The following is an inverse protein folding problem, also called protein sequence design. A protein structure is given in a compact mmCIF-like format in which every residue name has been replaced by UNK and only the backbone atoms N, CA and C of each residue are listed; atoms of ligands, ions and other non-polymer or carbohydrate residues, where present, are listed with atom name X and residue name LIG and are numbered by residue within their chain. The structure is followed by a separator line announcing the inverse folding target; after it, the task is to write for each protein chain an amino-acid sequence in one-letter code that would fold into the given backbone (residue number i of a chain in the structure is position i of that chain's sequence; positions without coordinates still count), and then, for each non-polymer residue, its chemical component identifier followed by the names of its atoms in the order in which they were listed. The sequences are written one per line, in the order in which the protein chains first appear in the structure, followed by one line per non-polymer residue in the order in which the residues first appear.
data_IF_613312872576
#
_entry.id   IF_613312872576
#
_cell.length_a   1.000
_cell.length_b   1.000
_cell.length_c   1.000
_cell.angle_alpha   90.00
_cell.angle_beta   90.00
_cell.angle_gamma   90.00
#
_symmetry.space_group_name_H-M   'P 1'
#
loop_
_entity.id
_entity.type
_entity.pdbx_description
1 polymer ?
#
# COMPACT_ATOMS: atom_id res chain seq x y z
N UNK A 1 14.37 4.63 -80.17
CA UNK A 1 14.93 3.54 -78.94
C UNK A 1 13.70 3.18 -78.39
N UNK A 2 13.03 2.02 -79.01
CA UNK A 2 12.14 1.32 -78.62
C UNK A 2 12.05 0.30 -77.41
N UNK A 3 11.51 0.27 -76.28
CA UNK A 3 11.80 -0.79 -75.46
C UNK A 3 11.22 -1.98 -75.66
N UNK A 4 11.80 -2.96 -75.51
CA UNK A 4 10.87 -4.16 -75.93
C UNK A 4 9.82 -4.91 -75.29
N UNK A 5 8.38 -4.90 -75.08
CA UNK A 5 7.53 -5.36 -73.85
C UNK A 5 8.09 -6.44 -73.16
N UNK A 6 9.17 -7.53 -73.46
CA UNK A 6 9.71 -8.31 -72.53
C UNK A 6 10.74 -7.90 -71.71
N UNK A 7 10.93 -6.55 -72.01
CA UNK A 7 11.49 -5.71 -71.24
C UNK A 7 10.85 -5.28 -69.94
N UNK A 8 9.97 -4.67 -70.53
CA UNK A 8 8.65 -4.05 -69.32
C UNK A 8 8.01 -5.08 -68.53
N UNK A 9 8.09 -6.33 -68.53
CA UNK A 9 7.31 -6.91 -67.95
C UNK A 9 8.73 -7.87 -66.91
N UNK A 10 10.15 -7.88 -67.38
CA UNK A 10 10.46 -8.43 -66.33
C UNK A 10 11.10 -7.07 -65.34
N UNK A 11 10.76 -5.78 -65.61
CA UNK A 11 10.96 -4.72 -64.78
C UNK A 11 9.85 -4.92 -63.76
N UNK A 12 8.47 -4.88 -64.74
CA UNK A 12 6.65 -5.09 -63.58
C UNK A 12 7.13 -6.12 -62.73
N UNK A 13 8.10 -7.46 -63.21
CA UNK A 13 7.74 -8.46 -62.37
C UNK A 13 8.76 -7.80 -60.72
N UNK A 14 9.88 -7.63 -61.78
CA UNK A 14 11.29 -7.62 -60.34
C UNK A 14 10.44 -6.32 -59.31
N UNK A 15 10.00 -5.22 -59.54
CA UNK A 15 9.00 -4.45 -59.29
C UNK A 15 8.47 -4.60 -57.80
N UNK A 16 7.49 -5.45 -58.71
CA UNK A 16 6.58 -6.39 -57.82
C UNK A 16 6.58 -7.19 -56.17
N UNK A 17 7.78 -8.12 -56.91
CA UNK A 17 8.67 -8.75 -56.01
C UNK A 17 9.22 -8.08 -54.85
N UNK A 18 9.94 -6.96 -55.06
CA UNK A 18 10.60 -6.42 -53.93
C UNK A 18 9.81 -5.40 -53.35
N UNK A 19 8.55 -4.67 -54.09
CA UNK A 19 7.79 -4.34 -53.11
C UNK A 19 6.87 -5.01 -52.33
N UNK A 20 6.66 -6.27 -52.48
CA UNK A 20 5.80 -7.52 -51.74
C UNK A 20 7.13 -7.47 -50.61
N UNK A 21 8.13 -7.91 -50.72
CA UNK A 21 9.43 -8.11 -49.78
C UNK A 21 9.30 -6.81 -48.49
N UNK A 22 9.50 -5.70 -49.28
CA UNK A 22 9.34 -4.34 -48.33
C UNK A 22 8.08 -4.20 -47.93
N UNK A 23 6.87 -4.48 -47.97
CA UNK A 23 5.53 -4.59 -47.88
C UNK A 23 5.38 -5.11 -46.33
N UNK A 24 5.84 -6.93 -46.85
CA UNK A 24 5.84 -7.86 -45.56
C UNK A 24 7.03 -7.22 -44.33
N UNK A 25 8.11 -7.05 -44.41
CA UNK A 25 9.18 -7.00 -43.29
C UNK A 25 8.73 -5.51 -43.19
N UNK A 26 7.79 -4.20 -43.60
CA UNK A 26 6.84 -3.65 -42.65
C UNK A 26 5.93 -3.95 -41.78
N UNK A 27 4.94 -4.69 -42.24
CA UNK A 27 3.84 -5.26 -41.45
C UNK A 27 4.29 -5.93 -40.15
N UNK A 28 5.66 -6.63 -40.45
CA UNK A 28 6.63 -7.62 -39.46
C UNK A 28 6.61 -6.90 -38.22
N UNK A 29 7.43 -5.55 -38.60
CA UNK A 29 7.78 -4.16 -37.87
C UNK A 29 6.73 -3.92 -37.05
N UNK A 30 5.76 -3.32 -37.97
CA UNK A 30 4.67 -2.68 -37.36
C UNK A 30 3.35 -3.60 -35.93
N UNK A 31 3.89 -5.07 -36.38
CA UNK A 31 2.91 -6.28 -36.03
C UNK A 31 4.22 -6.42 -34.45
N UNK A 32 5.79 -6.80 -34.47
CA UNK A 32 6.10 -6.52 -33.75
C UNK A 32 6.64 -5.21 -32.90
N UNK A 33 6.13 -4.64 -33.40
CA UNK A 33 6.23 -2.57 -32.43
C UNK A 33 4.85 -2.69 -31.80
N UNK A 34 3.38 -2.95 -32.44
CA UNK A 34 2.05 -3.07 -31.90
C UNK A 34 1.93 -4.19 -30.62
N UNK A 35 3.10 -5.32 -31.33
CA UNK A 35 2.83 -6.18 -30.30
C UNK A 35 3.54 -5.79 -28.90
N UNK A 36 4.77 -5.25 -28.90
CA UNK A 36 5.72 -4.97 -27.79
C UNK A 36 4.79 -3.98 -27.26
N UNK A 37 4.71 -2.75 -27.83
CA UNK A 37 3.88 -2.00 -27.30
C UNK A 37 2.69 -1.99 -26.38
N UNK A 38 1.78 -3.17 -26.94
CA UNK A 38 0.44 -3.68 -26.24
C UNK A 38 1.17 -4.38 -25.10
N UNK A 39 1.96 -5.39 -25.28
CA UNK A 39 2.83 -6.22 -24.01
C UNK A 39 3.07 -5.22 -23.41
N UNK A 40 4.35 -4.46 -23.11
CA UNK A 40 4.47 -3.45 -22.58
C UNK A 40 3.50 -2.11 -21.73
N UNK A 41 2.60 -1.93 -22.37
CA UNK A 41 1.49 -1.37 -22.02
C UNK A 41 0.33 -2.35 -20.93
N UNK A 42 0.45 -3.43 -21.12
CA UNK A 42 -0.09 -4.60 -20.53
C UNK A 42 0.19 -4.98 -19.34
N UNK A 43 2.11 -5.25 -18.90
CA UNK A 43 3.31 -5.33 -17.97
C UNK A 43 2.64 -3.69 -16.57
N UNK A 44 2.73 -2.38 -17.92
CA UNK A 44 2.69 -1.16 -16.88
C UNK A 44 1.24 -1.05 -15.96
N UNK A 45 -0.02 -1.75 -16.94
CA UNK A 45 -1.27 -2.19 -16.46
C UNK A 45 -1.34 -2.76 -15.08
N UNK A 46 -0.62 -4.11 -15.60
CA UNK A 46 -0.54 -5.28 -14.25
C UNK A 46 0.58 -4.07 -12.83
N UNK A 47 0.88 -3.92 -13.13
CA UNK A 47 2.19 -2.77 -12.04
C UNK A 47 1.34 -1.72 -12.12
N UNK A 48 0.56 -0.86 -12.52
CA UNK A 48 -0.73 -0.12 -11.72
C UNK A 48 -1.29 -0.84 -10.92
N UNK A 49 -1.93 -1.64 -11.61
CA UNK A 49 -3.01 -2.48 -10.86
C UNK A 49 -2.88 -3.38 -9.46
N UNK A 50 -1.28 -3.91 -9.33
CA UNK A 50 -0.37 -4.42 -7.94
C UNK A 50 -0.21 -3.30 -6.73
N UNK A 51 -0.01 -1.87 -7.67
CA UNK A 51 0.33 -0.63 -6.83
C UNK A 51 -0.89 -0.06 -6.07
N UNK A 52 -2.12 -0.33 -7.01
CA UNK A 52 -3.59 -0.08 -6.52
C UNK A 52 -3.80 -0.73 -5.36
N UNK A 53 -4.06 -1.97 -5.45
CA UNK A 53 -4.43 -3.00 -4.29
C UNK A 53 -3.65 -2.83 -3.28
N UNK A 54 -2.26 -2.74 -3.39
CA UNK A 54 -1.27 -2.67 -2.14
C UNK A 54 -1.59 -1.54 -1.22
N UNK A 55 -2.10 -0.03 -1.77
CA UNK A 55 -2.65 1.13 -1.63
C UNK A 55 -3.94 0.76 -0.59
N UNK A 56 -4.69 0.28 -1.75
CA UNK A 56 -6.20 0.11 -0.98
C UNK A 56 -6.08 -0.68 0.60
N UNK A 57 -5.33 -1.68 0.37
CA UNK A 57 -5.66 -2.85 1.54
C UNK A 57 -4.57 -2.04 2.82
N UNK A 58 -3.42 -1.45 2.35
CA UNK A 58 -3.07 -0.46 3.06
C UNK A 58 -3.70 1.15 4.06
N UNK A 59 -4.72 1.72 3.32
CA UNK A 59 -6.04 2.13 3.52
C UNK A 59 -7.06 1.29 4.20
N UNK A 60 -7.50 0.48 3.53
CA UNK A 60 -8.29 -0.50 4.68
C UNK A 60 -7.85 -0.97 6.06
N UNK A 61 -6.66 -1.60 6.22
CA UNK A 61 -6.07 -1.89 7.36
C UNK A 61 -6.29 -0.69 8.35
N UNK A 62 -5.55 0.46 7.75
CA UNK A 62 -5.45 2.25 8.52
C UNK A 62 -6.92 2.35 9.40
N UNK A 63 -7.91 1.95 8.40
CA UNK A 63 -9.28 2.17 8.73
C UNK A 63 -9.88 1.53 10.14
N UNK A 64 -9.68 0.21 9.55
CA UNK A 64 -10.27 -0.73 10.49
C UNK A 64 -8.79 -0.54 12.11
N UNK A 65 -7.66 -0.86 11.81
CA UNK A 65 -7.02 -0.58 13.24
C UNK A 65 -7.58 0.79 14.26
N UNK A 66 -7.93 1.86 13.52
CA UNK A 66 -8.64 3.11 13.48
C UNK A 66 -9.13 3.20 14.55
N UNK A 67 -10.40 2.76 13.75
CA UNK A 67 -11.60 1.97 14.22
C UNK A 67 -11.84 0.99 15.56
N UNK A 68 -10.90 -0.06 15.51
CA UNK A 68 -10.44 -1.10 16.68
C UNK A 68 -9.97 -0.23 18.33
N UNK A 69 -9.45 0.98 17.78
CA UNK A 69 -8.58 1.34 18.70
C UNK A 69 -9.75 2.33 19.48
N UNK A 70 -10.42 3.04 18.70
CA UNK A 70 -11.67 4.09 18.96
C UNK A 70 -12.49 3.11 19.90
N UNK A 71 -13.03 2.24 19.29
CA UNK A 71 -13.94 1.18 20.34
C UNK A 71 -13.50 0.58 21.20
N UNK A 72 -12.08 0.38 21.17
CA UNK A 72 -10.83 -0.39 22.38
C UNK A 72 -11.37 0.71 23.79
N UNK A 73 -10.99 2.30 23.16
CA UNK A 73 -10.78 3.00 23.61
C UNK A 73 -12.10 3.45 24.48
N UNK A 74 -13.24 3.45 23.55
CA UNK A 74 -14.48 3.92 24.02
C UNK A 74 -15.08 3.33 25.17
N UNK A 75 -14.65 1.62 24.94
CA UNK A 75 -15.12 0.55 26.10
C UNK A 75 -13.92 0.65 27.53
N UNK A 76 -12.96 1.02 27.32
CA UNK A 76 -11.88 0.40 28.07
C UNK A 76 -11.42 -0.76 28.34
N UNK A 77 -11.69 -1.57 27.30
CA UNK A 77 -11.24 -3.17 27.02
C UNK A 77 -10.78 -3.26 25.87
N UNK A 78 -9.70 -4.17 26.01
CA UNK A 78 -9.35 -5.16 24.42
C UNK A 78 -10.14 -5.34 23.80
N UNK A 79 -9.73 -5.66 22.26
CA UNK A 79 -10.20 -6.31 21.52
C UNK A 79 -10.75 -7.86 21.75
N UNK A 80 -11.90 -8.16 21.71
CA UNK A 80 -11.91 -9.86 22.05
C UNK A 80 -10.78 -10.54 21.19
N UNK A 81 -10.51 -11.47 21.42
CA UNK A 81 -9.27 -12.58 20.71
C UNK A 81 -8.01 -12.13 21.17
N UNK A 82 -7.97 -10.68 21.35
CA UNK A 82 -6.17 -10.36 21.55
C UNK A 82 -5.57 -10.93 22.70
N UNK A 83 -4.68 -11.91 21.93
CA UNK A 83 -2.99 -12.30 23.18
C UNK A 83 -2.40 -11.34 23.83
N UNK A 84 -1.74 -11.36 24.88
CA UNK A 84 -0.61 -10.63 25.06
C UNK A 84 0.71 -10.75 24.15
N UNK A 85 0.45 -11.53 23.23
CA UNK A 85 1.67 -11.43 22.63
C UNK A 85 1.30 -10.96 21.20
N UNK A 86 -0.20 -10.58 20.45
CA UNK A 86 -0.27 -10.22 19.40
C UNK A 86 -0.05 -8.00 20.17
N UNK A 87 0.35 -7.99 21.43
CA UNK A 87 0.49 -6.69 21.43
C UNK A 87 1.66 -6.30 21.33
N UNK A 88 2.85 -7.71 21.43
CA UNK A 88 4.36 -7.23 20.74
C UNK A 88 4.40 -6.62 19.85
N UNK A 89 5.78 -5.57 19.77
CA UNK A 89 5.76 -5.10 18.33
C UNK A 89 6.62 -5.53 17.73
N UNK A 90 7.52 -6.43 18.58
CA UNK A 90 8.54 -7.45 17.50
C UNK A 90 7.58 -8.56 17.15
N UNK A 91 6.45 -8.97 17.46
CA UNK A 91 5.57 -10.07 16.71
C UNK A 91 4.83 -9.60 15.76
N UNK A 92 4.96 -9.66 14.37
CA UNK A 92 5.20 -9.55 13.35
C UNK A 92 3.68 -10.66 12.59
N UNK A 93 2.30 -10.06 12.51
CA UNK A 93 1.47 -11.04 12.35
C UNK A 93 1.75 -10.99 10.29
N UNK A 94 1.21 -12.45 10.22
CA UNK A 94 1.27 -12.96 8.47
C UNK A 94 0.18 -11.39 7.99
N UNK A 95 -1.11 -11.15 8.41
CA UNK A 95 -1.41 -9.93 7.39
C UNK A 95 -0.95 -8.82 7.46
N UNK A 96 0.16 -7.98 8.66
CA UNK A 96 1.21 -7.01 8.39
C UNK A 96 1.93 -7.17 7.85
N UNK A 97 2.54 -8.60 8.15
CA UNK A 97 3.82 -8.98 6.97
C UNK A 97 3.44 -8.81 5.50
N UNK A 98 2.64 -9.19 4.63
CA UNK A 98 1.44 -9.17 3.91
C UNK A 98 1.47 -7.92 3.18
N UNK A 99 1.11 -7.25 3.75
CA UNK A 99 0.80 -5.69 3.57
C UNK A 99 2.13 -5.25 3.47
N UNK A 100 2.98 -4.68 3.90
CA UNK A 100 4.57 -4.82 4.24
C UNK A 100 5.43 -5.13 2.98
N UNK A 101 4.84 -6.30 2.62
CA UNK A 101 5.25 -7.03 1.60
C UNK A 101 5.20 -6.50 0.13
N UNK A 102 3.89 -5.94 0.24
CA UNK A 102 2.94 -5.44 -1.19
C UNK A 102 4.21 -4.22 -1.53
N UNK A 103 3.74 -3.27 -0.06
CA UNK A 103 3.93 -2.20 0.09
C UNK A 103 6.00 -1.87 -0.62
N UNK A 104 6.56 -2.82 -0.06
CA UNK A 104 7.46 -2.75 -0.66
C UNK A 104 8.00 -2.96 -1.78
N UNK A 105 6.86 -4.32 -2.50
CA UNK A 105 7.34 -4.22 -4.06
C UNK A 105 6.50 -3.09 -5.23
N UNK A 106 5.75 -2.33 -4.65
CA UNK A 106 4.75 -1.85 -5.82
C UNK A 106 5.02 -0.14 -5.30
N UNK A 107 5.11 0.40 -4.31
CA UNK A 107 5.17 1.57 -3.55
C UNK A 107 6.79 1.79 -3.38
N UNK A 108 6.94 3.14 -2.53
CA UNK A 108 7.71 3.97 -1.75
C UNK A 108 7.99 3.74 -0.20
N UNK A 109 9.62 3.80 0.03
CA UNK A 109 9.81 3.33 0.88
C UNK A 109 9.51 4.66 2.32
N UNK A 110 9.21 5.71 1.89
CA UNK A 110 8.11 6.60 2.65
C UNK A 110 6.64 5.74 3.04
N UNK A 111 6.05 5.68 2.51
CA UNK A 111 4.45 4.20 2.74
C UNK A 111 4.62 3.31 3.26
N UNK A 112 5.54 2.94 3.08
CA UNK A 112 6.32 1.16 4.11
C UNK A 112 6.51 1.71 5.21
N UNK A 113 7.52 2.79 5.69
CA UNK A 113 7.82 3.37 6.93
C UNK A 113 6.60 3.93 7.58
N UNK A 114 5.41 5.33 7.33
CA UNK A 114 4.96 5.56 7.70
C UNK A 114 3.25 4.07 8.22
N UNK A 115 3.17 3.48 6.95
CA UNK A 115 2.54 2.28 7.69
C UNK A 115 3.22 1.39 8.89
N UNK A 116 4.65 1.00 8.57
CA UNK A 116 4.87 0.33 10.48
C UNK A 116 4.60 1.64 11.65
N UNK A 117 5.12 2.79 11.20
CA UNK A 117 5.06 3.68 12.25
C UNK A 117 3.54 3.94 13.14
N UNK A 118 2.25 4.00 11.51
CA UNK A 118 1.04 3.91 11.89
C UNK A 118 0.60 2.59 12.89
N UNK A 119 1.21 1.14 12.81
CA UNK A 119 0.80 -0.20 12.64
C UNK A 119 1.63 -0.13 14.42
N UNK A 120 2.56 0.07 14.68
CA UNK A 120 3.49 0.23 16.00
C UNK A 120 2.94 1.35 16.78
N UNK A 121 2.40 2.30 16.21
CA UNK A 121 1.37 3.35 17.17
C UNK A 121 0.01 2.79 17.87
N UNK A 122 -0.58 1.90 16.95
CA UNK A 122 -1.97 1.04 17.00
C UNK A 122 -1.46 0.82 18.43
N UNK A 123 -0.67 -0.54 17.94
CA UNK A 123 -0.38 -1.35 19.15
C UNK A 123 -0.01 -0.88 21.02
N UNK A 124 0.99 -0.19 21.08
CA UNK A 124 1.35 1.30 22.08
C UNK A 124 -0.29 1.53 22.57
N UNK A 125 -1.13 2.14 21.48
CA UNK A 125 -2.74 2.70 22.08
C UNK A 125 -3.42 1.40 22.58
N UNK A 126 -3.07 0.25 22.37
CA UNK A 126 -3.93 -0.76 22.98
C UNK A 126 -3.29 -1.31 24.22
N UNK A 127 -1.91 -1.42 24.20
CA UNK A 127 -1.41 -1.62 25.42
C UNK A 127 -1.16 -0.58 26.31
N UNK A 128 -1.55 0.74 26.30
CA UNK A 128 -1.97 2.14 27.12
C UNK A 128 -3.75 2.00 27.72
N UNK A 129 -4.53 1.39 26.97
CA UNK A 129 -5.63 1.22 27.06
C UNK A 129 -5.89 -0.31 28.33
N UNK A 130 -5.19 -1.12 27.76
CA UNK A 130 -4.62 -2.36 28.90
C UNK A 130 -4.36 -1.97 30.53
N UNK A 131 -3.44 -1.11 30.47
CA UNK A 131 -3.19 -0.43 31.35
C UNK A 131 -4.31 0.39 32.12
N UNK A 132 -5.03 0.78 31.73
CA UNK A 132 -6.65 1.67 32.44
C UNK A 132 -6.85 0.36 33.01
N UNK A 133 -7.48 -0.16 31.73
CA UNK A 133 -8.14 -1.34 32.20
C UNK A 133 -7.82 -2.78 33.80
N UNK A 134 -6.43 -2.55 33.74
CA UNK A 134 -5.67 -3.11 34.99
C UNK A 134 -5.68 -2.29 36.02
N UNK A 135 -5.83 -0.99 36.44
CA UNK A 135 -5.94 0.00 36.65
C UNK A 135 -7.20 0.45 37.39
N UNK A 136 -8.29 0.08 36.90
CA UNK A 136 -9.70 0.24 37.12
C UNK A 136 -9.92 -1.17 37.87
N UNK A 137 -9.20 -2.18 37.80
CA UNK A 137 -9.66 -3.73 38.51
C UNK A 137 -8.83 -3.59 39.30
N UNK A 138 -8.13 -2.92 39.72
CA UNK A 138 -7.39 -3.12 41.17
C UNK A 138 -8.23 -2.70 42.63
N UNK A 139 -8.73 -3.67 43.17
CA UNK A 139 -9.40 -3.89 44.14
C UNK A 139 -8.28 -4.06 45.12
N UNK A 140 -8.15 -2.68 45.86
CA UNK A 140 -7.53 -2.90 47.12
C UNK A 140 -8.33 -2.19 48.56
N UNK A 141 -8.50 -2.25 49.73
CA UNK A 141 -8.37 -1.98 50.73
C UNK A 141 -8.76 -0.40 50.60
N UNK A 142 -9.60 0.41 51.45
CA UNK A 142 -10.13 1.70 51.01
C UNK A 142 -9.36 2.76 51.65
N UNK A 143 -8.57 2.16 52.52
CA UNK A 143 -7.32 2.81 52.97
C UNK A 143 -6.60 3.31 51.89
N UNK A 144 -6.48 2.28 50.76
CA UNK A 144 -5.24 2.78 49.97
C UNK A 144 -6.26 3.42 48.40
N UNK A 145 -7.39 4.22 48.64
CA UNK A 145 -7.98 4.58 47.83
C UNK A 145 -7.38 5.81 47.20
N UNK A 146 -6.59 6.85 47.25
CA UNK A 146 -5.62 8.15 47.16
C UNK A 146 -5.00 7.54 46.14
N UNK A 147 -3.95 6.54 46.31
CA UNK A 147 -2.96 5.35 45.54
C UNK A 147 -3.73 4.75 44.59
N UNK A 148 -4.90 4.83 44.77
CA UNK A 148 -5.67 3.38 43.35
C UNK A 148 -5.86 5.63 42.10
N UNK A 149 -6.44 5.98 43.06
CA UNK A 149 -7.07 7.30 41.61
C UNK A 149 -5.76 7.89 41.09
N UNK A 150 -4.77 7.85 41.87
CA UNK A 150 -3.55 8.54 41.26
C UNK A 150 -2.83 7.55 40.44
N UNK A 151 -3.05 5.96 40.26
CA UNK A 151 -2.84 4.85 39.42
C UNK A 151 -3.96 5.21 38.36
N UNK A 152 -4.58 5.24 38.46
CA UNK A 152 -5.74 5.20 37.22
C UNK A 152 -5.68 6.65 36.54
N UNK A 153 -4.98 7.73 37.03
CA UNK A 153 -5.19 9.01 36.49
C UNK A 153 -3.94 8.89 35.66
N UNK A 154 -3.00 8.52 36.31
CA UNK A 154 -1.45 8.10 35.30
C UNK A 154 -1.60 7.26 34.70
N UNK A 155 -2.93 6.37 34.36
CA UNK A 155 -2.71 4.84 33.38
C UNK A 155 -3.53 6.09 32.00
N UNK A 156 -4.62 6.87 32.62
CA UNK A 156 -5.58 7.34 31.60
C UNK A 156 -4.47 8.50 30.84
N UNK A 157 -3.94 9.25 31.47
CA UNK A 157 -3.34 9.85 30.69
C UNK A 157 -2.05 9.58 29.92
N UNK A 158 -1.23 8.23 30.42
CA UNK A 158 -0.69 7.45 29.59
C UNK A 158 -1.30 7.37 28.34
N UNK A 159 -2.34 6.52 28.40
CA UNK A 159 -3.33 5.58 27.09
C UNK A 159 -3.60 7.30 26.21
N UNK A 160 -4.22 7.90 26.63
CA UNK A 160 -4.74 9.53 26.07
C UNK A 160 -3.41 9.77 25.04
N UNK A 161 -2.67 9.67 25.69
CA UNK A 161 -1.06 10.12 25.06
C UNK A 161 -1.12 9.01 23.73
N UNK A 162 -0.68 7.96 24.25
CA UNK A 162 -0.93 7.21 23.45
C UNK A 162 -1.73 6.62 21.98
N UNK A 163 -2.99 7.24 22.27
CA UNK A 163 -4.05 7.48 21.50
C UNK A 163 -3.69 8.84 20.77
N UNK A 164 -3.57 9.34 20.72
CA UNK A 164 -3.53 10.93 19.86
C UNK A 164 -2.18 10.46 19.30
N UNK A 165 -0.75 10.21 19.75
CA UNK A 165 0.06 9.79 18.62
C UNK A 165 -0.15 8.68 17.79
N UNK A 166 -0.98 7.58 18.04
CA UNK A 166 -1.74 6.72 17.02
C UNK A 166 -2.31 7.43 15.91
N UNK A 167 -3.29 8.39 16.08
CA UNK A 167 -4.14 9.14 15.44
C UNK A 167 -3.34 9.91 14.32
N UNK A 168 -2.03 10.73 15.46
CA UNK A 168 -1.16 11.27 14.04
C UNK A 168 -0.48 10.84 13.02
N UNK A 169 -0.40 9.33 13.80
CA UNK A 169 0.80 8.44 12.91
C UNK A 169 -0.24 8.00 11.49
N UNK A 170 -1.76 7.62 12.15
CA UNK A 170 -2.66 7.78 10.60
C UNK A 170 -3.14 8.71 9.96
N UNK A 171 -3.07 9.87 10.50
CA UNK A 171 -3.00 11.41 9.79
C UNK A 171 -1.69 10.74 8.83
N UNK A 172 -0.63 10.97 9.18
CA UNK A 172 0.69 10.58 8.46
C UNK A 172 0.95 9.78 7.86
N UNK A 173 0.45 8.25 7.50
CA UNK A 173 0.17 7.68 6.98
C UNK A 173 -1.17 7.56 5.67
N UNK A 174 -1.90 8.25 5.92
CA UNK A 174 -3.10 9.08 4.87
C UNK A 174 -2.27 9.90 4.24
N UNK A 175 -1.43 10.86 4.79
CA UNK A 175 -0.68 11.24 3.85
C UNK A 175 0.06 11.01 2.63
N UNK A 176 1.15 9.84 3.13
CA UNK A 176 2.09 9.06 2.45
C UNK A 176 0.88 8.40 1.49
N UNK A 177 0.21 7.90 1.98
CA UNK A 177 -1.26 7.43 0.40
C UNK A 177 -1.35 8.23 -0.10
N UNK A 178 -2.01 9.44 0.17
CA UNK A 178 -2.64 10.34 -0.91
C UNK A 178 -0.82 10.60 -1.79
N UNK A 179 -0.45 11.03 -1.18
CA UNK A 179 1.05 11.28 -2.36
C UNK A 179 1.29 10.01 -3.24
N UNK A 180 1.42 8.71 -2.73
CA UNK A 180 1.70 7.58 -3.09
C UNK A 180 0.34 7.26 -4.34
N UNK A 181 -0.72 7.75 -4.06
CA UNK A 181 -1.68 7.69 -5.12
C UNK A 181 -1.13 8.62 -6.85
N UNK A 182 -0.66 9.85 -6.14
CA UNK A 182 -0.38 10.59 -6.47
C UNK A 182 0.39 10.97 -7.95
N UNK A 183 1.20 10.04 -7.33
CA UNK A 183 2.78 9.62 -8.54
C UNK A 183 2.45 9.07 -9.65
N UNK A 184 1.55 8.45 -9.82
CA UNK A 184 0.72 7.59 -11.09
C UNK A 184 1.06 8.23 -12.42
N UNK A 185 0.63 9.88 -12.42
CA UNK A 185 0.29 10.51 -14.03
C UNK A 185 1.41 10.83 -14.33
N UNK A 186 2.70 11.08 -13.67
CA UNK A 186 4.04 11.27 -14.54
C UNK A 186 4.65 11.02 -15.38
N UNK A 187 4.92 10.17 -15.64
CA UNK A 187 5.22 9.76 -17.14
C UNK A 187 4.97 9.51 -18.19
N UNK A 188 3.96 10.16 -18.56
CA UNK A 188 3.44 10.13 -19.83
C UNK A 188 3.56 11.55 -20.74
N UNK A 189 4.38 12.68 -20.16
CA UNK A 189 4.28 13.67 -20.36
C UNK A 189 5.63 14.08 -20.95
N UNK A 190 6.81 13.35 -21.34
CA UNK A 190 7.77 13.77 -22.11
C UNK A 190 8.02 12.50 -23.39
N UNK A 191 7.49 12.50 -24.48
CA UNK A 191 8.11 12.49 -25.35
C UNK A 191 7.62 12.93 -26.80
#
# INVERSE_FOLDING_TARGET
MTITPVALALISTGAGLLGAVIGTVGTLMSASITQRATRDRESEFKIWERRADAIEEAHRKMLALGNTRDVAWGRRELPGGVSPADLDPGHQDEPYRLVVTKLTLYTTPELVQAYRESNQAFLKSLLGIQGVRLALSDSGAESDRPRRERNINAAMATATQAIEKSKAADEHLAAALREAATLAPTSQRRH
#
